data_IF_162706813431
#
_entry.id   IF_162706813431
#
_cell.length_a   1.000
_cell.length_b   1.000
_cell.length_c   1.000
_cell.angle_alpha   90.00
_cell.angle_beta   90.00
_cell.angle_gamma   90.00
#
_symmetry.space_group_name_H-M   'P 1'
#
loop_
_entity.id
_entity.type
_entity.pdbx_description
1 polymer ?
#
# COMPACT_ATOMS: atom_id res chain seq x y z
N UNK A 1 3.21 -16.65 2.42
CA UNK A 1 2.43 -16.44 0.91
C UNK A 1 1.25 -16.44 1.23
N UNK A 2 0.17 -17.07 1.88
CA UNK A 2 -1.51 -16.27 1.43
C UNK A 2 -1.52 -14.88 2.41
N UNK A 3 -0.76 -14.74 4.07
CA UNK A 3 -0.73 -14.12 4.03
C UNK A 3 -0.43 -12.76 3.89
N UNK A 4 0.81 -13.15 3.15
CA UNK A 4 1.27 -11.91 2.16
C UNK A 4 0.63 -11.15 0.89
N UNK A 5 -0.23 -12.43 0.39
CA UNK A 5 -0.86 -11.38 -0.99
C UNK A 5 -2.59 -11.07 -0.09
N UNK A 6 -2.70 -11.88 1.54
CA UNK A 6 -4.10 -11.19 2.31
C UNK A 6 -3.13 -9.41 2.21
N UNK A 7 -1.97 -9.39 2.68
CA UNK A 7 -1.29 -7.84 2.63
C UNK A 7 -2.10 -7.51 1.69
N UNK A 8 -1.78 -7.95 0.62
CA UNK A 8 -1.02 -7.15 -0.83
C UNK A 8 -2.24 -6.61 -1.55
N UNK A 9 -3.85 -7.56 -1.06
CA UNK A 9 -4.80 -7.27 -1.39
C UNK A 9 -5.56 -5.85 -0.66
N UNK A 10 -5.53 -6.38 0.92
CA UNK A 10 -5.73 -5.30 1.63
C UNK A 10 -5.42 -3.83 1.58
N UNK A 11 -3.93 -3.84 1.00
CA UNK A 11 -3.35 -2.19 0.16
C UNK A 11 -3.86 -2.06 -1.03
N UNK A 12 -4.02 -2.80 -2.07
CA UNK A 12 -4.24 -2.87 -2.99
C UNK A 12 -5.86 -2.38 -2.86
N UNK A 13 -7.00 -2.81 -2.24
CA UNK A 13 -8.31 -1.97 -1.65
C UNK A 13 -8.60 -0.91 -1.07
N UNK A 14 -7.34 -0.81 -0.16
CA UNK A 14 -7.39 0.23 0.73
C UNK A 14 -7.10 1.64 -0.30
N UNK A 15 -5.67 1.79 -0.42
CA UNK A 15 -5.27 2.85 -1.85
C UNK A 15 -6.81 2.84 -2.92
N UNK A 16 -7.48 1.69 -3.46
CA UNK A 16 -8.05 1.92 -4.40
C UNK A 16 -9.60 2.44 -3.72
N UNK A 17 -9.99 2.28 -3.00
CA UNK A 17 -10.66 3.21 -2.70
C UNK A 17 -10.34 4.38 -1.90
N UNK A 18 -9.71 4.67 -1.46
CA UNK A 18 -9.28 6.08 -1.64
C UNK A 18 -9.04 6.56 -2.96
N UNK A 19 -8.60 6.26 -3.73
CA UNK A 19 -8.49 6.55 -5.09
C UNK A 19 -9.62 6.53 -5.97
N UNK A 20 -10.31 6.00 -5.68
CA UNK A 20 -11.51 5.63 -6.66
C UNK A 20 -12.52 7.14 -6.03
N UNK A 21 -12.53 7.33 -4.65
CA UNK A 21 -13.14 8.66 -4.34
C UNK A 21 -12.97 9.87 -4.76
N UNK A 22 -11.26 9.87 -4.68
CA UNK A 22 -11.16 11.00 -5.28
C UNK A 22 -11.34 11.26 -6.64
N UNK A 23 -10.81 10.28 -7.29
CA UNK A 23 -11.38 10.02 -8.82
C UNK A 23 -12.69 10.50 -9.14
N UNK A 24 -13.81 9.87 -8.32
CA UNK A 24 -15.17 11.07 -8.48
C UNK A 24 -15.40 12.77 -8.23
N UNK A 25 -14.61 12.75 -7.66
CA UNK A 25 -14.38 14.23 -6.94
C UNK A 25 -13.52 15.36 -8.02
N UNK A 26 -12.62 14.52 -8.27
CA UNK A 26 -11.13 14.72 -9.05
C UNK A 26 -11.26 14.19 -10.53
N UNK A 27 -11.71 14.63 -11.64
CA UNK A 27 -11.45 14.11 -13.09
C UNK A 27 -10.38 13.62 -13.24
N UNK A 28 -9.15 14.35 -13.11
CA UNK A 28 -7.82 15.05 -13.49
C UNK A 28 -7.23 13.61 -12.67
N UNK A 29 -7.53 13.09 -11.44
CA UNK A 29 -6.52 12.15 -10.63
C UNK A 29 -6.74 10.96 -10.91
N UNK A 30 -7.95 10.44 -12.23
CA UNK A 30 -7.59 9.25 -13.22
C UNK A 30 -6.14 9.38 -13.99
N UNK A 31 -6.01 10.52 -14.35
CA UNK A 31 -4.86 10.82 -15.75
C UNK A 31 -3.39 10.52 -14.99
N UNK A 32 -3.55 11.14 -13.13
CA UNK A 32 -2.13 10.93 -12.42
C UNK A 32 -2.09 9.31 -12.02
N UNK A 33 -3.12 8.11 -12.09
CA UNK A 33 -2.60 7.02 -11.32
C UNK A 33 -1.74 6.32 -12.19
N UNK A 34 -1.76 6.28 -13.20
CA UNK A 34 -0.57 5.47 -13.93
C UNK A 34 0.93 6.18 -13.27
N UNK A 35 1.03 7.04 -13.42
CA UNK A 35 2.17 7.88 -13.04
C UNK A 35 2.27 7.90 -11.46
N UNK A 36 1.45 7.39 -10.32
CA UNK A 36 1.57 7.81 -9.00
C UNK A 36 2.24 5.96 -9.06
N UNK A 37 1.01 5.05 -9.50
CA UNK A 37 2.01 3.67 -9.37
C UNK A 37 3.01 3.48 -10.06
N UNK A 38 3.78 3.90 -10.77
CA UNK A 38 5.34 4.06 -11.21
C UNK A 38 5.79 5.00 -10.00
N UNK A 39 5.96 5.63 -9.76
CA UNK A 39 6.51 5.86 -8.49
C UNK A 39 6.65 5.51 -7.38
N UNK A 40 5.28 4.49 -7.09
CA UNK A 40 4.80 3.56 -6.08
C UNK A 40 5.80 2.79 -6.10
N UNK A 41 6.63 1.83 -7.55
CA UNK A 41 7.43 0.75 -8.22
C UNK A 41 8.83 1.10 -7.99
N UNK A 42 9.04 2.27 -7.45
CA UNK A 42 10.27 2.66 -7.50
C UNK A 42 10.52 2.66 -5.24
N UNK A 43 9.24 3.47 -5.27
CA UNK A 43 9.30 3.71 -3.31
C UNK A 43 9.44 2.46 -2.48
N UNK A 44 8.69 1.51 -3.43
CA UNK A 44 8.92 0.10 -2.73
C UNK A 44 10.44 -0.58 -3.34
N UNK A 45 10.99 -1.48 -2.26
CA UNK A 45 11.93 -1.70 -2.54
C UNK A 45 12.05 -3.27 -3.37
N UNK A 46 11.42 -3.47 -4.90
CA UNK A 46 11.24 -4.35 -5.55
C UNK A 46 12.70 -4.55 -6.38
N UNK A 47 13.17 -3.20 -6.40
CA UNK A 47 14.08 -3.48 -7.61
C UNK A 47 15.68 -3.36 -6.63
N UNK A 48 15.87 -3.08 -5.61
CA UNK A 48 17.08 -2.93 -4.40
C UNK A 48 16.42 -3.60 -3.86
N UNK A 49 17.75 -4.35 -3.01
CA UNK A 49 17.44 -5.00 -1.77
C UNK A 49 17.16 -3.78 -0.21
N UNK A 50 16.08 -4.05 0.38
CA UNK A 50 16.09 -3.44 1.62
C UNK A 50 17.42 -3.31 2.72
N UNK A 51 18.56 -3.80 2.31
CA UNK A 51 19.57 -3.94 2.99
C UNK A 51 20.21 -2.62 2.26
N UNK A 52 20.57 -2.04 1.15
CA UNK A 52 20.89 -0.94 0.52
C UNK A 52 20.65 0.91 1.58
N UNK A 53 19.35 0.69 2.02
CA UNK A 53 18.62 1.49 3.33
C UNK A 53 19.90 1.67 4.11
N UNK A 54 20.21 2.60 4.15
CA UNK A 54 20.72 3.07 5.66
C UNK A 54 20.08 3.82 6.55
N UNK A 55 20.32 3.05 7.47
CA UNK A 55 19.44 3.98 9.03
C UNK A 55 19.83 5.91 9.02
N UNK A 56 18.16 6.26 9.26
CA UNK A 56 17.23 5.62 10.38
C UNK A 56 16.40 5.42 9.06
N UNK A 57 16.40 5.80 7.93
CA UNK A 57 15.64 5.95 6.43
C UNK A 57 14.64 4.46 6.58
N UNK A 58 15.16 3.31 6.98
CA UNK A 58 14.98 1.83 7.29
C UNK A 58 13.52 1.78 7.93
N UNK A 59 13.28 2.62 9.28
CA UNK A 59 11.55 2.64 9.29
C UNK A 59 10.90 3.63 8.85
N UNK A 60 11.49 4.40 8.35
CA UNK A 60 10.60 4.92 7.23
C UNK A 60 9.80 4.40 5.93
N UNK A 61 10.93 3.68 5.78
CA UNK A 61 10.75 2.12 4.30
C UNK A 61 9.70 1.24 4.78
N UNK A 62 9.58 0.97 5.85
CA UNK A 62 8.69 0.16 6.82
C UNK A 62 7.25 0.65 7.34
N UNK A 63 7.02 1.46 6.78
CA UNK A 63 5.51 2.18 7.13
C UNK A 63 4.69 2.11 5.99
N UNK A 64 6.12 2.09 4.44
CA UNK A 64 5.37 1.44 3.27
C UNK A 64 4.87 0.10 3.34
N UNK A 65 2.96 -0.36 3.03
CA UNK A 65 2.61 -1.38 3.52
C UNK A 65 3.14 -2.41 2.31
N UNK A 66 3.21 -2.52 1.34
CA UNK A 66 3.46 -3.30 0.23
C UNK A 66 5.71 -3.53 0.16
N UNK A 67 6.36 -3.42 1.12
CA UNK A 67 7.51 -3.32 1.93
C UNK A 67 7.36 -4.27 2.67
N UNK A 68 6.59 -4.71 3.24
CA UNK A 68 5.95 -6.27 4.10
C UNK A 68 5.81 -6.88 3.21
N UNK A 69 4.93 -6.75 1.91
CA UNK A 69 4.88 -7.68 1.42
C UNK A 69 5.85 -8.16 0.06
N UNK A 70 6.46 -7.19 -0.17
CA UNK A 70 7.52 -7.50 -1.20
C UNK A 70 8.95 -8.17 -0.46
N UNK A 71 9.24 -8.01 0.55
CA UNK A 71 10.32 -8.95 1.77
C UNK A 71 9.35 -10.26 2.13
N UNK A 72 8.30 -10.36 2.63
CA UNK A 72 7.89 -11.39 2.89
C UNK A 72 7.50 -12.68 1.63
N UNK A 73 7.70 -12.27 0.20
CA UNK A 73 7.49 -12.79 -0.97
C UNK A 73 8.90 -12.97 -1.08
N UNK A 74 10.27 -12.51 -0.91
CA UNK A 74 11.47 -12.85 -1.38
C UNK A 74 11.59 -13.72 -0.53
N UNK A 75 11.53 -13.60 0.85
CA UNK A 75 12.07 -14.31 1.73
C UNK A 75 10.69 -15.99 1.94
N UNK A 76 9.65 -15.84 1.87
CA UNK A 76 9.57 -16.84 1.35
C UNK A 76 9.91 -17.92 0.07
N UNK A 77 10.05 -17.49 -1.15
CA UNK A 77 9.71 -17.86 -2.51
C UNK A 77 11.19 -18.06 -2.43
N UNK A 78 12.67 -17.19 -2.09
CA UNK A 78 13.70 -17.05 -2.62
C UNK A 78 14.44 -17.79 -1.54
N UNK A 79 14.08 -17.68 -0.74
CA UNK A 79 14.70 -17.45 1.17
C UNK A 79 15.79 -16.80 1.34
N UNK A 80 15.42 -15.34 0.59
CA UNK A 80 16.49 -14.03 0.88
C UNK A 80 15.85 -13.28 1.11
N UNK A 81 16.30 -11.91 1.84
CA UNK A 81 15.62 -11.06 2.37
C UNK A 81 15.71 -11.27 4.34
N UNK A 82 14.96 -9.82 5.03
CA UNK A 82 14.66 -9.41 6.17
C UNK A 82 13.29 -10.81 6.62
N UNK A 83 13.60 -11.73 7.23
CA UNK A 83 12.34 -12.62 7.10
C UNK A 83 10.86 -11.84 8.50
N UNK A 84 10.30 -12.60 8.51
CA UNK A 84 8.97 -11.74 9.36
C UNK A 84 9.70 -11.02 10.58
N UNK A 85 9.36 -9.60 10.73
CA UNK A 85 10.24 -8.97 11.82
C UNK A 85 9.27 -7.63 11.91
N UNK A 86 9.96 -6.38 12.76
CA UNK A 86 8.96 -5.24 12.98
C UNK A 86 8.43 -4.65 11.72
N UNK A 87 8.99 -4.66 10.43
CA UNK A 87 8.72 -4.16 9.43
C UNK A 87 7.57 -4.61 9.11
N UNK A 88 7.16 -5.99 8.64
CA UNK A 88 6.12 -6.97 8.55
C UNK A 88 5.03 -6.07 9.40
N UNK A 89 5.46 -6.08 10.79
CA UNK A 89 4.18 -6.14 12.24
C UNK A 89 3.47 -4.78 11.32
N UNK A 90 4.44 -3.50 10.84
CA UNK A 90 4.42 -2.33 10.89
C UNK A 90 3.78 -2.25 9.57
N UNK A 91 3.99 -3.06 8.59
CA UNK A 91 3.20 -3.08 7.34
C UNK A 91 1.88 -3.40 7.20
N UNK A 92 1.62 -4.36 7.95
CA UNK A 92 0.30 -4.53 8.11
C UNK A 92 -0.31 -4.21 8.68
N UNK A 93 0.12 -3.44 10.22
CA UNK A 93 -1.18 -2.38 10.98
C UNK A 93 -1.31 -0.98 9.75
N UNK A 94 -0.24 -0.37 9.46
CA UNK A 94 -0.33 0.50 8.15
C UNK A 94 -1.23 0.06 6.75
N UNK A 95 -1.50 -1.30 6.24
CA UNK A 95 -2.59 -1.79 5.20
C UNK A 95 -4.01 -1.91 6.15
N UNK A 96 -3.99 -1.86 7.25
CA UNK A 96 -5.41 -2.35 7.90
C UNK A 96 -5.87 -1.22 8.08
N UNK A 97 -4.90 0.33 9.04
CA UNK A 97 -5.22 1.53 8.87
C UNK A 97 -5.49 2.12 7.82
N UNK A 98 -4.87 2.05 6.53
CA UNK A 98 -5.13 2.51 5.44
C UNK A 98 -6.60 2.10 4.57
N UNK A 99 -6.73 0.62 4.66
CA UNK A 99 -8.14 -0.24 4.60
C UNK A 99 -9.49 0.35 5.17
N UNK A 100 -9.44 0.42 6.82
CA UNK A 100 -10.36 1.00 7.07
C UNK A 100 -11.07 2.57 7.02
N UNK A 101 -9.34 3.65 7.08
CA UNK A 101 -9.58 4.75 6.20
C UNK A 101 -10.17 4.97 4.84
N UNK A 102 -9.79 4.26 4.36
CA UNK A 102 -10.52 4.25 2.62
C UNK A 102 -11.62 3.82 2.44
N UNK A 103 -11.90 2.61 3.56
CA UNK A 103 -13.51 2.59 3.67
C UNK A 103 -14.29 3.32 4.25
N UNK A 104 -14.13 4.10 5.39
CA UNK A 104 -14.58 5.31 5.83
C UNK A 104 -14.76 6.21 5.03
N UNK A 105 -14.07 7.01 4.09
CA UNK A 105 -13.99 7.86 3.35
C UNK A 105 -14.39 7.65 2.07
N UNK A 106 -14.75 6.22 1.74
CA UNK A 106 -15.43 5.92 0.21
C UNK A 106 -17.11 5.93 0.70
N UNK A 107 -17.60 5.61 1.74
CA UNK A 107 -18.62 5.64 2.22
C UNK A 107 -19.48 6.98 2.77
N UNK A 108 -18.49 8.02 2.96
CA UNK A 108 -18.70 9.52 2.94
C UNK A 108 -19.45 9.87 1.49
N UNK A 109 -18.24 9.32 0.77
CA UNK A 109 -18.47 10.49 -0.31
C UNK A 109 -19.29 9.41 -1.21
N UNK A 110 -19.91 8.25 -1.15
CA UNK A 110 -20.91 7.61 -1.50
C UNK A 110 -22.39 8.34 -0.92
N UNK A 111 -22.49 8.83 0.45
CA UNK A 111 -23.74 9.18 0.67
C UNK A 111 -23.92 10.90 0.16
N UNK A 112 -22.50 11.59 -0.25
CA UNK A 112 -22.75 12.79 -0.70
C UNK A 112 -22.91 12.70 -2.59
N UNK A 113 -22.66 11.71 -2.99
CA UNK A 113 -23.27 11.20 -4.24
C UNK A 113 -24.90 11.22 -4.89
N UNK A 114 -25.21 10.18 -3.57
CA UNK A 114 -27.02 9.76 -3.71
C UNK A 114 -27.70 10.91 -3.23
N UNK A 115 -27.08 11.85 -2.78
CA UNK A 115 -27.86 14.10 -2.64
C UNK A 115 -27.79 14.58 -4.08
N UNK A 116 -26.98 13.82 -5.05
CA UNK A 116 -26.84 15.07 -6.02
C UNK A 116 -27.15 14.26 -7.67
N UNK A 117 -28.23 13.16 -7.71
CA UNK A 117 -29.09 12.74 -8.55
C UNK A 117 -30.51 13.22 -8.61
#
# INVERSE_FOLDING_TARGET
>A
LPLFVLLAIATALGVGLWLSALNVQYRDVGHAIPFLTQIWLFVTPIVYPSSLVPEPWRIVYGLNPMVGVVEGFRWSLLGTGSGPGGILTASTLVACALLVSGMFYFRRMEQTFADTV
#
